data_IF_197744233969
#
_entry.id   IF_197744233969
#
_cell.length_a   1.000
_cell.length_b   1.000
_cell.length_c   1.000
_cell.angle_alpha   90.00
_cell.angle_beta   90.00
_cell.angle_gamma   90.00
#
_symmetry.space_group_name_H-M   'P 1'
#
loop_
_entity.id
_entity.type
_entity.pdbx_description
1 polymer ?
#
# COMPACT_ATOMS: atom_id res chain seq x y z
N UNK A 1 -26.10 21.93 -6.77
CA UNK A 1 -24.50 22.06 -7.59
C UNK A 1 -24.90 22.33 -8.47
N UNK A 2 -24.07 23.30 -9.24
CA UNK A 2 -23.43 23.25 -10.73
C UNK A 2 -22.56 22.71 -11.39
N UNK A 3 -23.77 22.37 -12.64
CA UNK A 3 -22.60 21.26 -13.61
C UNK A 3 -20.81 21.90 -13.65
N UNK A 4 -20.39 22.90 -13.25
CA UNK A 4 -19.21 23.25 -13.20
C UNK A 4 -18.57 23.41 -11.92
N UNK A 5 -19.52 23.21 -11.08
CA UNK A 5 -18.68 22.38 -9.55
C UNK A 5 -18.47 21.18 -9.30
N UNK A 6 -19.50 20.63 -9.92
CA UNK A 6 -18.72 18.76 -10.47
C UNK A 6 -17.70 18.16 -11.06
N UNK A 7 -17.45 19.19 -12.33
CA UNK A 7 -16.75 18.71 -13.10
C UNK A 7 -15.30 19.17 -12.14
N UNK A 8 -15.24 20.43 -11.95
CA UNK A 8 -14.19 20.76 -10.20
C UNK A 8 -14.05 19.59 -9.58
N UNK A 9 -14.64 19.32 -8.76
CA UNK A 9 -14.52 18.29 -8.20
C UNK A 9 -13.93 16.90 -8.40
N UNK A 10 -14.15 16.69 -9.46
CA UNK A 10 -13.47 15.07 -10.73
C UNK A 10 -12.24 15.37 -10.83
N UNK A 11 -11.90 16.76 -11.45
CA UNK A 11 -10.63 17.11 -12.02
C UNK A 11 -9.83 16.69 -10.65
N UNK A 12 -10.58 17.81 -9.86
CA UNK A 12 -9.15 17.57 -8.55
C UNK A 12 -8.88 16.01 -7.28
N UNK A 13 -10.57 15.61 -7.86
CA UNK A 13 -10.53 14.09 -7.61
C UNK A 13 -9.52 13.38 -8.21
N UNK A 14 -9.61 13.48 -9.56
CA UNK A 14 -8.10 12.75 -10.67
C UNK A 14 -6.79 13.62 -9.97
N UNK A 15 -6.20 14.45 -9.71
CA UNK A 15 -5.28 14.91 -9.45
C UNK A 15 -5.08 14.25 -8.03
N UNK A 16 -5.82 14.66 -7.29
CA UNK A 16 -4.86 13.91 -5.99
C UNK A 16 -4.93 12.04 -6.10
N UNK A 17 -5.87 11.70 -6.98
CA UNK A 17 -5.81 9.70 -7.08
C UNK A 17 -4.29 9.83 -7.69
N UNK A 18 -4.02 10.39 -8.86
CA UNK A 18 -2.64 10.12 -9.23
C UNK A 18 -1.02 10.71 -8.38
N UNK A 19 -1.50 11.88 -7.62
CA UNK A 19 -0.66 11.87 -6.71
C UNK A 19 -0.13 10.99 -5.58
N UNK A 20 -1.48 11.10 -5.22
CA UNK A 20 -1.07 10.39 -3.80
C UNK A 20 -1.04 8.53 -3.68
N UNK A 21 -2.08 8.20 -4.72
CA UNK A 21 -1.86 6.77 -5.06
C UNK A 21 -1.17 6.63 -6.19
N UNK A 22 -1.55 6.04 -7.75
CA UNK A 22 -1.05 5.75 -8.69
C UNK A 22 0.21 6.03 -9.37
N UNK A 23 0.28 6.94 -9.35
CA UNK A 23 1.68 7.97 -9.76
C UNK A 23 2.82 7.59 -8.72
N UNK A 24 2.58 7.14 -7.66
CA UNK A 24 3.00 7.01 -6.49
C UNK A 24 4.23 5.55 -6.77
N UNK A 25 3.42 4.70 -7.10
CA UNK A 25 3.54 2.83 -6.91
C UNK A 25 3.81 2.41 -8.15
N UNK A 26 2.99 2.55 -9.19
CA UNK A 26 2.88 2.28 -11.01
C UNK A 26 4.28 2.22 -11.15
N UNK A 27 4.85 3.17 -11.15
CA UNK A 27 6.30 3.54 -11.70
C UNK A 27 7.24 2.73 -11.66
N UNK A 28 7.35 2.10 -9.96
CA UNK A 28 7.98 0.78 -9.70
C UNK A 28 7.50 -0.45 -9.85
N UNK A 29 6.46 -0.15 -9.51
CA UNK A 29 5.59 -1.82 -9.74
C UNK A 29 5.83 -1.82 -11.44
N UNK A 30 5.89 -1.19 -12.29
CA UNK A 30 5.94 -1.32 -13.71
C UNK A 30 7.63 -1.69 -13.94
N UNK A 31 8.60 -1.24 -13.38
CA UNK A 31 9.99 -1.67 -13.63
C UNK A 31 10.53 -3.21 -12.35
N UNK A 32 9.33 -3.40 -11.64
CA UNK A 32 9.89 -4.69 -11.35
C UNK A 32 9.16 -5.37 -12.19
N UNK A 33 7.88 -5.52 -12.63
CA UNK A 33 7.38 -6.57 -13.94
C UNK A 33 7.87 -6.34 -15.01
N UNK A 34 8.64 -5.75 -15.50
CA UNK A 34 9.96 -6.04 -16.05
C UNK A 34 10.74 -6.33 -16.19
N UNK A 35 11.49 -6.52 -15.03
CA UNK A 35 12.80 -7.19 -14.52
C UNK A 35 12.56 -8.75 -14.02
N UNK A 36 11.14 -9.01 -14.36
CA UNK A 36 10.59 -10.36 -13.61
C UNK A 36 9.80 -11.31 -15.03
N UNK A 37 8.77 -10.56 -15.62
CA UNK A 37 8.51 -10.99 -16.45
C UNK A 37 9.38 -11.93 -17.90
N UNK A 38 9.36 -12.98 -18.31
CA UNK A 38 9.77 -14.04 -18.79
C UNK A 38 9.20 -13.82 -20.10
N UNK A 39 7.72 -13.22 -20.49
CA UNK A 39 7.46 -13.30 -21.81
C UNK A 39 7.25 -11.69 -22.11
N UNK A 40 7.80 -11.39 -23.36
CA UNK A 40 7.66 -10.21 -24.01
C UNK A 40 6.58 -9.12 -23.92
N UNK A 41 5.70 -9.80 -24.37
CA UNK A 41 4.21 -9.22 -23.66
C UNK A 41 3.83 -8.81 -22.40
N UNK A 42 4.32 -8.77 -21.56
CA UNK A 42 4.09 -8.19 -20.14
C UNK A 42 5.03 -7.37 -19.94
N UNK A 43 6.24 -7.13 -20.16
CA UNK A 43 6.94 -5.79 -20.61
C UNK A 43 6.84 -4.84 -21.27
N UNK A 44 5.99 -5.43 -22.46
CA UNK A 44 5.41 -4.45 -23.20
C UNK A 44 4.11 -3.59 -22.23
N UNK A 45 3.57 -4.74 -22.00
CA UNK A 45 2.15 -4.07 -21.02
C UNK A 45 3.62 -2.94 -19.59
N UNK A 46 4.05 -3.54 -19.54
CA UNK A 46 4.83 -3.22 -18.29
C UNK A 46 5.23 -1.38 -18.62
N UNK A 47 6.00 -1.57 -19.62
CA UNK A 47 6.32 -0.28 -19.90
C UNK A 47 5.25 0.74 -20.66
N UNK A 48 4.39 0.43 -21.29
CA UNK A 48 3.12 0.92 -21.71
C UNK A 48 2.55 1.59 -20.12
N UNK A 49 2.26 0.89 -19.65
CA UNK A 49 1.50 1.33 -17.82
C UNK A 49 3.04 2.36 -17.34
N UNK A 50 3.71 2.32 -17.22
CA UNK A 50 4.67 3.43 -17.03
C UNK A 50 4.67 4.68 -17.64
N UNK A 51 4.61 4.44 -19.26
CA UNK A 51 4.34 5.55 -19.54
C UNK A 51 3.44 6.37 -20.25
N UNK A 52 2.21 5.37 -19.46
CA UNK A 52 0.83 6.06 -19.35
C UNK A 52 0.52 6.78 -18.21
N UNK A 53 1.24 6.75 -16.94
CA UNK A 53 0.94 6.83 -15.67
C UNK A 53 2.15 8.39 -15.76
N UNK A 54 3.22 8.04 -16.71
CA UNK A 54 3.88 9.38 -16.63
C UNK A 54 3.25 10.21 -17.59
N UNK A 55 2.32 9.95 -18.51
CA UNK A 55 1.53 10.99 -19.14
C UNK A 55 0.49 11.94 -18.07
N UNK A 56 0.04 11.13 -17.43
CA UNK A 56 -1.36 11.35 -16.62
C UNK A 56 -0.74 12.59 -15.70
N UNK A 57 0.95 11.92 -14.89
CA UNK A 57 0.90 13.62 -14.26
C UNK A 57 1.57 14.37 -14.74
N UNK A 58 2.23 14.27 -16.02
CA UNK A 58 2.57 15.72 -16.71
C UNK A 58 1.46 16.22 -17.31
N UNK A 59 0.45 16.00 -17.82
CA UNK A 59 -0.80 16.25 -18.23
C UNK A 59 -1.90 17.00 -16.99
N UNK A 60 -2.23 16.26 -15.84
CA UNK A 60 -2.33 16.94 -14.54
C UNK A 60 -1.30 17.83 -14.08
N UNK A 61 -0.23 17.76 -14.26
CA UNK A 61 0.63 18.73 -13.27
C UNK A 61 0.74 18.57 -12.17
N UNK A 62 0.84 17.54 -11.95
CA UNK A 62 0.88 16.52 -10.10
C UNK A 62 2.66 16.17 -10.17
N UNK A 63 2.90 15.68 -8.63
CA UNK A 63 4.31 15.81 -8.47
C UNK A 63 4.22 14.62 -7.75
N UNK A 64 4.08 13.06 -8.12
CA UNK A 64 3.86 12.24 -7.05
C UNK A 64 5.21 12.15 -6.11
N UNK A 65 5.13 11.62 -4.66
CA UNK A 65 6.22 11.07 -4.27
C UNK A 65 6.43 9.49 -4.17
N UNK A 66 7.53 9.25 -5.35
CA UNK A 66 7.86 7.75 -5.74
C UNK A 66 8.01 6.96 -4.77
N UNK A 67 7.20 5.83 -4.72
CA UNK A 67 8.05 4.51 -3.82
C UNK A 67 9.57 3.97 -3.86
N UNK A 68 10.36 3.74 -2.81
CA UNK A 68 11.08 3.43 -3.32
C UNK A 68 11.35 0.90 -2.99
N UNK A 69 11.89 0.51 -3.13
CA UNK A 69 11.78 -0.81 -3.10
C UNK A 69 11.74 -1.13 -1.36
N UNK A 70 12.60 -0.70 -0.76
CA UNK A 70 12.17 -0.25 0.92
C UNK A 70 10.62 -0.26 1.07
N UNK A 71 9.76 0.49 0.44
CA UNK A 71 8.85 0.93 0.95
C UNK A 71 7.36 -0.24 0.46
N UNK A 72 7.85 -1.16 -0.24
CA UNK A 72 7.09 -2.32 -0.91
C UNK A 72 7.06 -3.46 0.38
N UNK A 73 6.31 -3.32 0.92
CA UNK A 73 5.65 -4.68 1.69
C UNK A 73 5.17 -5.62 0.51
N UNK A 74 5.27 -7.02 0.61
CA UNK A 74 5.11 -8.07 -0.26
C UNK A 74 3.56 -8.13 0.66
N UNK A 75 2.28 -8.24 -0.03
CA UNK A 75 0.97 -8.68 0.50
C UNK A 75 0.73 -9.38 1.80
N UNK A 76 0.74 -9.65 2.64
CA UNK A 76 0.38 -10.80 3.45
C UNK A 76 -0.57 -10.53 3.35
N UNK A 77 -1.42 -11.93 3.62
CA UNK A 77 -2.45 -12.65 3.12
C UNK A 77 -3.16 -12.52 4.64
N UNK A 78 -3.88 -11.58 4.57
CA UNK A 78 -5.01 -10.72 5.49
C UNK A 78 -6.53 -11.26 5.13
N UNK A 79 -7.29 -11.88 6.59
CA UNK A 79 -8.67 -12.26 6.39
C UNK A 79 -9.58 -11.03 5.55
N UNK A 80 -10.14 -11.26 4.59
CA UNK A 80 -10.56 -10.15 4.01
C UNK A 80 -11.92 -9.20 5.24
N UNK A 81 -12.35 -10.07 6.20
CA UNK A 81 -13.33 -9.61 7.00
C UNK A 81 -12.53 -8.76 8.29
N UNK A 82 -13.10 -6.98 8.40
CA UNK A 82 -12.51 -6.30 9.44
C UNK A 82 -11.56 -5.61 8.45
N UNK A 83 -10.89 -5.85 7.80
CA UNK A 83 -10.10 -4.36 6.89
C UNK A 83 -10.79 -2.98 6.12
N UNK A 84 -9.94 -1.83 6.35
CA UNK A 84 -9.93 -1.09 5.92
C UNK A 84 -9.33 -1.16 4.52
N UNK A 85 -10.14 -0.96 2.98
CA UNK A 85 -9.40 -1.04 1.66
C UNK A 85 -9.58 0.51 1.51
N UNK A 86 -8.85 1.56 2.41
CA UNK A 86 -8.84 3.03 1.87
C UNK A 86 -6.98 3.05 1.59
N UNK A 87 -7.09 3.60 0.67
CA UNK A 87 -5.58 4.14 -0.18
C UNK A 87 -4.40 4.64 0.89
N UNK A 88 -3.69 3.48 1.00
CA UNK A 88 -2.38 3.36 2.21
C UNK A 88 -2.82 2.89 3.36
N UNK A 89 -3.96 1.98 3.44
CA UNK A 89 -4.38 1.02 4.80
C UNK A 89 -3.42 0.15 5.53
N UNK A 90 -2.87 -0.31 4.17
CA UNK A 90 -1.43 -1.24 4.36
C UNK A 90 0.05 -0.57 5.18
N UNK A 91 -0.47 0.34 4.95
CA UNK A 91 0.88 1.78 5.53
C UNK A 91 0.72 1.42 7.24
N UNK A 92 -0.59 1.64 7.12
CA UNK A 92 -0.94 2.05 8.71
C UNK A 92 -0.81 0.52 9.79
N UNK A 93 -0.41 -0.86 9.62
CA UNK A 93 -0.53 -1.62 10.29
C UNK A 93 -1.75 -2.19 10.29
N UNK A 94 -1.89 -3.48 10.91
CA UNK A 94 -3.38 -4.18 11.56
C UNK A 94 -3.82 -3.28 12.53
N UNK A 95 -4.92 -2.86 12.57
CA UNK A 95 -5.72 -2.04 13.77
C UNK A 95 -5.85 -2.67 15.02
N UNK A 96 -5.72 -4.65 14.91
CA UNK A 96 -5.42 -5.08 15.85
C UNK A 96 -3.85 -4.99 16.41
N UNK A 97 -3.29 -4.69 15.68
CA UNK A 97 -1.73 -4.41 16.54
C UNK A 97 -1.92 -3.48 17.24
N UNK A 98 -2.01 -2.19 16.42
CA UNK A 98 -1.91 -0.98 16.89
C UNK A 98 -3.18 -0.44 17.92
N UNK A 99 -4.13 -1.46 18.37
CA UNK A 99 -5.11 -1.36 19.61
C UNK A 99 -4.31 -2.01 21.04
N UNK A 100 -3.37 -3.10 20.25
CA UNK A 100 -3.04 -4.14 21.28
C UNK A 100 -1.48 -3.41 21.78
N UNK A 101 -0.75 -2.87 21.12
CA UNK A 101 0.10 -1.80 21.66
C UNK A 101 -0.62 -0.56 22.33
N UNK A 102 -1.69 0.19 22.19
CA UNK A 102 -1.56 0.97 22.67
C UNK A 102 -2.87 0.48 24.27
N UNK A 103 -3.89 -0.67 24.26
CA UNK A 103 -3.96 -0.90 25.77
C UNK A 103 -2.91 -1.71 26.12
N UNK A 104 -1.46 -1.81 25.57
CA UNK A 104 0.04 -2.67 26.41
C UNK A 104 -0.75 -4.10 26.52
N UNK A 105 -1.72 -4.84 25.71
CA UNK A 105 -1.99 -6.66 25.78
C UNK A 105 -0.37 -7.09 25.33
N UNK A 106 0.42 -6.50 24.52
CA UNK A 106 1.26 -6.93 24.28
C UNK A 106 2.10 -7.21 25.74
N UNK A 107 2.15 -6.52 26.94
CA UNK A 107 2.68 -6.98 27.96
C UNK A 107 2.38 -8.31 28.65
N UNK A 108 1.27 -8.25 28.22
CA UNK A 108 -0.07 -9.36 29.17
C UNK A 108 0.63 -10.34 28.67
N UNK A 109 0.37 -10.62 27.08
CA UNK A 109 0.77 -12.10 26.68
C UNK A 109 1.95 -12.32 27.04
N UNK A 110 3.55 -11.80 26.87
CA UNK A 110 4.59 -11.99 26.93
C UNK A 110 4.93 -12.71 28.55
N UNK A 111 4.29 -11.97 29.48
CA UNK A 111 3.80 -12.93 30.53
C UNK A 111 3.18 -14.13 31.30
N UNK A 112 2.37 -14.78 30.13
CA UNK A 112 1.75 -15.83 30.17
C UNK A 112 2.56 -16.57 29.33
N UNK A 113 3.78 -16.36 28.20
CA UNK A 113 4.37 -17.57 27.65
C UNK A 113 5.47 -18.05 29.05
N UNK A 114 5.83 -17.41 29.93
CA UNK A 114 6.56 -17.58 30.18
C UNK A 114 6.35 -18.58 31.16
N UNK A 115 5.63 -19.12 31.91
CA UNK A 115 5.21 -20.13 32.83
C UNK A 115 5.10 -21.02 32.35
N UNK A 116 5.92 -21.89 31.75
CA UNK A 116 5.76 -23.42 31.59
C UNK A 116 7.30 -24.22 31.18
N UNK A 117 8.08 -23.72 32.91
CA UNK A 117 9.30 -24.33 32.90
C UNK A 117 9.42 -24.75 34.24
N UNK A 118 8.97 -25.12 35.40
CA UNK A 118 9.60 -25.86 36.12
C UNK A 118 8.71 -27.48 36.38
N UNK A 119 9.08 -28.47 36.55
CA UNK A 119 9.12 -29.59 37.85
C UNK A 119 10.26 -30.87 36.93
N UNK A 120 11.40 -31.37 38.03
CA UNK A 120 11.90 -31.10 38.99
C UNK A 120 12.23 -32.55 39.36
N UNK A 121 13.70 -32.27 40.07
CA UNK A 121 14.82 -33.08 39.91
C UNK A 121 14.14 -34.43 41.24
N UNK A 122 14.33 -35.57 40.55
CA UNK A 122 15.38 -36.67 41.87
C UNK A 122 16.29 -37.87 40.73
#
# INVERSE_FOLDING_TARGET
>A
MTGQKKLRTVIEAEKKFVKEHIGRWVPLFSGMLNRKADYGFYKILADFTSHWIAFDIAFLGVTPQPYSETDYRPASYNNPEGQSFECGAQDQGNELSLLMSEVGADAFLDKESGASGQSGNA
#
